data_IF_557237842317
#
_entry.id   IF_557237842317
#
_cell.length_a   1.000
_cell.length_b   1.000
_cell.length_c   1.000
_cell.angle_alpha   90.00
_cell.angle_beta   90.00
_cell.angle_gamma   90.00
#
_symmetry.space_group_name_H-M   'P 1'
#
loop_
_entity.id
_entity.type
_entity.pdbx_description
1 polymer ?
#
# COMPACT_ATOMS: atom_id res chain seq x y z
N UNK A 1 -47.87 -7.92 15.69
CA UNK A 1 -48.00 -7.34 14.82
C UNK A 1 -47.19 -6.09 14.77
N UNK A 2 -45.65 -6.19 14.49
CA UNK A 2 -44.77 -5.17 13.84
C UNK A 2 -43.89 -5.95 13.18
N UNK A 3 -44.10 -5.87 11.52
CA UNK A 3 -42.99 -6.54 10.34
C UNK A 3 -41.72 -5.20 10.56
N UNK A 4 -40.66 -6.21 11.05
CA UNK A 4 -39.72 -5.37 10.30
C UNK A 4 -39.05 -6.09 9.55
N UNK A 5 -38.85 -5.44 8.18
CA UNK A 5 -38.37 -5.30 6.77
C UNK A 5 -36.71 -5.62 7.21
N UNK A 6 -36.41 -6.93 6.46
CA UNK A 6 -35.16 -6.97 5.93
C UNK A 6 -35.06 -6.18 4.56
N UNK A 7 -34.48 -5.20 5.09
CA UNK A 7 -33.59 -4.28 3.67
C UNK A 7 -32.19 -5.08 3.23
N UNK A 8 -32.57 -5.47 2.58
CA UNK A 8 -31.81 -6.44 1.79
C UNK A 8 -30.13 -5.39 0.97
N UNK A 9 -29.27 -5.54 2.17
CA UNK A 9 -27.71 -5.22 1.66
C UNK A 9 -26.98 -5.48 0.58
N UNK A 10 -27.63 -4.80 -0.36
CA UNK A 10 -27.52 -5.33 -2.08
C UNK A 10 -26.05 -6.65 -2.35
N UNK A 11 -26.18 -7.64 -2.72
CA UNK A 11 -25.28 -8.22 -3.53
C UNK A 11 -24.62 -7.88 -4.31
N UNK A 12 -24.45 -7.06 -4.66
CA UNK A 12 -23.42 -6.34 -5.94
C UNK A 12 -22.34 -6.24 -5.39
N UNK A 13 -21.97 -6.06 -4.79
CA UNK A 13 -19.98 -6.50 -4.37
C UNK A 13 -19.55 -7.58 -4.71
N UNK A 14 -20.37 -8.41 -4.95
CA UNK A 14 -19.84 -9.65 -5.15
C UNK A 14 -19.61 -9.98 -6.84
N UNK A 15 -20.78 -9.34 -7.47
CA UNK A 15 -20.60 -9.28 -9.14
C UNK A 15 -19.38 -8.99 -9.43
N UNK A 16 -18.45 -8.60 -8.94
CA UNK A 16 -17.72 -7.60 -9.33
C UNK A 16 -16.22 -8.07 -9.77
N UNK A 17 -15.66 -9.70 -8.68
CA UNK A 17 -14.72 -10.63 -9.71
C UNK A 17 -15.48 -11.38 -11.00
N UNK A 18 -16.73 -11.46 -10.80
CA UNK A 18 -17.32 -12.28 -11.51
C UNK A 18 -17.50 -11.53 -12.54
N UNK A 19 -17.78 -9.98 -12.97
CA UNK A 19 -17.66 -8.67 -14.52
C UNK A 19 -16.10 -8.96 -14.54
N UNK A 20 -15.15 -8.80 -13.58
CA UNK A 20 -13.41 -8.94 -14.38
C UNK A 20 -13.49 -9.84 -15.12
N UNK A 21 -13.22 -11.37 -13.94
CA UNK A 21 -13.50 -12.76 -14.91
C UNK A 21 -14.76 -12.79 -16.14
N UNK A 22 -15.70 -12.43 -15.98
CA UNK A 22 -16.61 -12.46 -17.30
C UNK A 22 -16.45 -11.47 -18.69
N UNK A 23 -15.27 -10.25 -17.86
CA UNK A 23 -14.85 -9.68 -19.58
C UNK A 23 -13.25 -9.87 -20.07
N UNK A 24 -13.04 -10.77 -18.78
CA UNK A 24 -11.62 -11.41 -19.86
C UNK A 24 -12.24 -12.88 -20.29
N UNK A 25 -13.18 -13.53 -20.10
CA UNK A 25 -13.97 -14.70 -20.53
C UNK A 25 -14.55 -14.24 -22.15
N UNK A 26 -14.91 -13.16 -21.60
CA UNK A 26 -15.42 -12.42 -23.24
C UNK A 26 -14.59 -12.01 -24.09
N UNK A 27 -13.37 -11.37 -23.70
CA UNK A 27 -12.04 -10.58 -24.41
C UNK A 27 -11.65 -11.75 -24.97
N UNK A 28 -10.86 -12.86 -24.68
CA UNK A 28 -10.42 -13.94 -24.86
C UNK A 28 -11.51 -14.76 -25.72
N UNK A 29 -12.77 -14.71 -25.59
CA UNK A 29 -14.11 -15.58 -26.87
C UNK A 29 -14.00 -14.42 -27.81
N UNK A 30 -13.97 -13.25 -27.89
CA UNK A 30 -13.81 -12.18 -29.24
C UNK A 30 -12.38 -12.37 -30.31
N UNK A 31 -11.63 -12.41 -28.61
CA UNK A 31 -9.96 -12.52 -29.44
C UNK A 31 -9.64 -13.97 -30.72
N UNK A 32 -10.44 -15.04 -30.08
CA UNK A 32 -10.61 -16.32 -30.83
C UNK A 32 -10.96 -16.44 -31.72
N UNK A 33 -12.22 -15.66 -31.88
CA UNK A 33 -13.38 -15.30 -32.86
C UNK A 33 -12.45 -14.35 -34.22
N UNK A 34 -11.22 -13.60 -33.68
CA UNK A 34 -10.16 -12.84 -34.86
C UNK A 34 -10.80 -11.53 -34.49
N UNK A 35 -11.04 -10.65 -33.59
CA UNK A 35 -11.69 -9.57 -32.93
C UNK A 35 -10.33 -9.07 -32.94
N UNK A 36 -10.15 -7.78 -33.46
CA UNK A 36 -8.97 -7.13 -33.02
C UNK A 36 -9.28 -6.43 -31.49
N UNK A 37 -8.29 -6.45 -30.55
CA UNK A 37 -7.90 -5.32 -29.26
C UNK A 37 -8.97 -4.02 -29.68
N UNK A 38 -9.09 -3.27 -30.37
CA UNK A 38 -9.63 -2.13 -30.57
C UNK A 38 -11.62 -2.12 -30.52
N UNK A 39 -11.98 -3.71 -31.08
CA UNK A 39 -13.21 -3.91 -31.72
C UNK A 39 -13.86 -4.46 -29.74
N UNK A 40 -12.57 -5.28 -29.74
CA UNK A 40 -12.93 -5.78 -28.36
C UNK A 40 -13.00 -4.18 -26.56
N UNK A 41 -12.38 -3.89 -26.76
CA UNK A 41 -12.88 -2.37 -26.14
C UNK A 41 -13.92 -1.82 -26.51
N UNK A 42 -14.12 -1.22 -27.71
CA UNK A 42 -15.63 -0.82 -28.29
C UNK A 42 -16.78 -2.08 -27.56
N UNK A 43 -16.94 -2.65 -27.40
CA UNK A 43 -17.73 -3.75 -27.05
C UNK A 43 -17.87 -4.11 -25.96
N UNK A 44 -17.23 -4.17 -25.44
CA UNK A 44 -16.36 -4.45 -23.43
C UNK A 44 -16.54 -3.30 -22.80
N UNK A 45 -16.27 -2.30 -22.92
CA UNK A 45 -16.21 -0.86 -22.93
C UNK A 45 -16.78 0.48 -23.59
N UNK A 46 -18.44 0.27 -23.64
CA UNK A 46 -19.08 1.40 -24.27
C UNK A 46 -18.29 2.76 -24.36
N UNK A 47 -18.23 3.30 -22.83
CA UNK A 47 -18.35 4.22 -22.78
C UNK A 47 -16.80 4.68 -22.75
N UNK A 48 -16.04 4.05 -22.89
CA UNK A 48 -14.95 4.51 -23.00
C UNK A 48 -14.33 5.27 -24.69
N UNK A 49 -14.40 6.69 -24.97
CA UNK A 49 -13.54 6.96 -26.11
C UNK A 49 -12.64 6.53 -26.62
N UNK A 50 -12.87 5.53 -27.31
CA UNK A 50 -11.79 5.28 -28.50
C UNK A 50 -11.23 6.00 -29.39
N UNK A 51 -11.82 7.29 -29.48
CA UNK A 51 -11.11 7.70 -31.18
C UNK A 51 -9.66 8.20 -30.78
N UNK A 52 -9.45 8.64 -29.47
CA UNK A 52 -7.86 9.10 -29.21
C UNK A 52 -6.90 7.99 -29.40
N UNK A 53 -7.23 7.02 -29.34
CA UNK A 53 -6.17 5.55 -29.66
C UNK A 53 -6.42 4.74 -31.00
N UNK A 54 -7.20 5.05 -31.56
CA UNK A 54 -7.86 4.43 -32.70
C UNK A 54 -6.44 4.20 -33.56
N UNK A 55 -6.33 5.38 -33.72
CA UNK A 55 -4.52 5.57 -34.95
C UNK A 55 -3.55 4.86 -34.31
N UNK A 56 -3.12 4.02 -32.89
CA UNK A 56 -2.14 3.88 -32.59
C UNK A 56 -2.23 2.37 -32.85
N UNK A 57 -1.20 1.50 -32.59
CA UNK A 57 -0.31 0.48 -32.81
C UNK A 57 -1.59 -0.91 -32.50
N UNK A 58 -1.75 -1.99 -32.86
CA UNK A 58 -2.11 -2.86 -32.66
C UNK A 58 -1.74 -3.41 -30.96
N UNK A 59 -0.35 -3.31 -30.92
CA UNK A 59 0.33 -3.48 -29.33
C UNK A 59 -0.32 -2.76 -28.25
N UNK A 60 -0.43 -1.08 -28.22
CA UNK A 60 -1.11 -0.18 -27.68
C UNK A 60 -2.48 -0.56 -26.86
N UNK A 61 -3.72 -1.34 -28.49
CA UNK A 61 -4.74 -1.22 -27.79
C UNK A 61 -4.52 -2.52 -27.18
N UNK A 62 -3.87 -3.28 -27.58
CA UNK A 62 -3.64 -4.41 -26.64
C UNK A 62 -3.21 -4.32 -25.09
N UNK A 63 -2.12 -3.53 -24.64
CA UNK A 63 -1.67 -2.51 -23.60
C UNK A 63 -3.20 -2.18 -22.57
N UNK A 64 -3.97 -1.64 -23.55
CA UNK A 64 -4.74 -1.07 -23.09
C UNK A 64 -5.99 -1.44 -22.68
N UNK A 65 -6.08 -2.98 -23.64
CA UNK A 65 -6.92 -3.76 -23.57
C UNK A 65 -7.48 -4.48 -22.36
N UNK A 66 -5.66 -4.86 -21.89
CA UNK A 66 -5.20 -5.09 -20.67
C UNK A 66 -5.76 -4.76 -19.63
N UNK A 67 -5.15 -2.96 -19.61
CA UNK A 67 -4.99 -2.43 -18.69
C UNK A 67 -6.72 -2.14 -18.18
N UNK A 68 -8.19 -2.09 -19.03
CA UNK A 68 -9.64 -1.98 -18.79
C UNK A 68 -10.01 -2.93 -18.53
N UNK A 69 -9.24 -4.23 -18.84
CA UNK A 69 -9.89 -5.78 -17.96
C UNK A 69 -9.28 -5.97 -16.84
N UNK A 70 -8.10 -5.35 -16.52
CA UNK A 70 -7.68 -5.15 -15.28
C UNK A 70 -8.25 -4.03 -14.04
N UNK A 71 -8.97 -3.43 -14.65
CA UNK A 71 -9.27 -2.28 -13.68
C UNK A 71 -10.73 -3.01 -13.07
N UNK A 72 -9.70 -2.48 -11.57
CA UNK A 72 -11.10 -2.53 -10.65
C UNK A 72 -11.94 -1.38 -10.63
N UNK A 73 -13.44 -1.85 -10.48
CA UNK A 73 -14.55 -0.95 -10.84
C UNK A 73 -14.40 0.23 -9.57
N UNK A 74 -14.43 1.35 -10.41
CA UNK A 74 -14.53 2.75 -9.35
C UNK A 74 -15.16 2.83 -8.23
N UNK A 75 -15.52 2.87 -6.88
CA UNK A 75 -15.89 2.91 -6.10
C UNK A 75 -16.84 4.35 -6.20
N UNK A 76 -18.12 4.02 -6.06
CA UNK A 76 -19.09 5.30 -6.22
C UNK A 76 -19.48 5.73 -5.27
N UNK A 77 -20.10 6.97 -4.90
CA UNK A 77 -19.80 7.88 -3.67
C UNK A 77 -20.88 7.67 -3.12
N UNK A 78 -21.38 7.32 -2.13
CA UNK A 78 -22.76 7.06 -1.63
C UNK A 78 -23.45 8.46 -1.08
N UNK A 79 -24.65 8.52 -2.21
CA UNK A 79 -25.28 10.34 -1.74
C UNK A 79 -26.56 10.07 -0.39
N UNK A 80 -25.91 9.30 0.88
CA UNK A 80 -26.66 9.24 1.81
C UNK A 80 -25.45 10.03 3.34
N UNK A 81 -24.26 9.76 2.95
CA UNK A 81 -23.06 10.06 4.09
C UNK A 81 -22.52 11.11 3.00
N UNK A 82 -22.56 12.90 4.09
CA UNK A 82 -21.77 13.71 3.29
C UNK A 82 -21.06 14.58 4.77
N UNK A 83 -21.51 14.55 5.40
CA UNK A 83 -20.88 15.44 6.39
C UNK A 83 -19.90 14.88 7.52
N UNK A 84 -19.31 16.01 8.30
CA UNK A 84 -18.64 15.34 9.48
C UNK A 84 -19.54 14.67 10.37
N UNK A 85 -21.08 14.90 11.03
CA UNK A 85 -21.71 14.32 11.79
C UNK A 85 -22.25 12.81 10.98
N UNK A 86 -22.08 12.65 9.84
CA UNK A 86 -22.70 11.27 9.23
C UNK A 86 -21.25 10.25 9.59
N UNK A 87 -20.04 11.00 9.74
CA UNK A 87 -18.73 10.91 9.41
C UNK A 87 -18.19 10.13 11.49
N UNK A 88 -19.06 10.86 11.75
CA UNK A 88 -18.77 10.59 13.81
C UNK A 88 -20.06 9.80 13.76
N UNK A 89 -21.33 9.32 13.58
CA UNK A 89 -22.32 8.46 14.04
C UNK A 89 -21.48 7.36 12.81
N UNK A 90 -21.01 7.03 11.81
CA UNK A 90 -20.08 5.75 11.42
C UNK A 90 -19.66 5.43 12.15
N UNK A 91 -18.76 6.08 12.61
CA UNK A 91 -17.97 6.09 13.70
C UNK A 91 -18.01 5.55 15.22
N UNK A 92 -19.70 5.60 15.39
CA UNK A 92 -20.21 5.23 16.46
C UNK A 92 -21.27 3.93 16.52
N UNK A 93 -21.40 3.73 15.43
CA UNK A 93 -22.55 2.56 15.00
C UNK A 93 -21.70 1.49 14.39
N UNK A 94 -20.73 1.73 13.71
CA UNK A 94 -20.07 0.37 13.00
C UNK A 94 -18.93 -0.05 13.69
N UNK A 95 -19.02 -1.56 13.70
CA UNK A 95 -18.08 -2.35 14.12
C UNK A 95 -16.95 -2.47 12.72
N UNK A 96 -16.11 -3.63 12.78
CA UNK A 96 -15.29 -3.90 11.49
C UNK A 96 -14.24 -2.84 10.27
N UNK A 97 -14.19 -1.87 11.22
CA UNK A 97 -13.64 -0.77 10.72
C UNK A 97 -12.20 -1.06 10.06
N UNK A 98 -12.16 -1.01 9.02
CA UNK A 98 -10.77 -0.94 8.15
C UNK A 98 -10.00 0.83 7.96
N UNK A 99 -8.48 0.73 8.83
CA UNK A 99 -8.42 1.93 8.80
C UNK A 99 -6.70 2.08 7.74
N UNK A 100 -6.46 2.75 6.77
CA UNK A 100 -5.89 2.90 5.79
C UNK A 100 -4.75 4.09 6.36
N UNK A 101 -3.83 3.63 6.92
CA UNK A 101 -2.84 5.05 7.23
C UNK A 101 -1.50 5.21 6.39
N UNK A 102 -0.70 6.26 5.97
CA UNK A 102 0.51 6.84 5.38
C UNK A 102 0.72 7.89 6.14
N UNK A 103 2.09 8.34 5.39
CA UNK A 103 3.01 9.94 6.47
C UNK A 103 2.32 10.68 7.27
N UNK A 104 1.02 11.23 6.65
CA UNK A 104 0.09 12.42 7.61
C UNK A 104 0.02 11.29 8.74
N UNK A 105 0.19 10.36 9.50
CA UNK A 105 -0.71 9.93 10.63
C UNK A 105 0.91 10.36 11.98
N UNK A 106 2.15 10.34 11.17
CA UNK A 106 3.72 10.79 11.61
C UNK A 106 3.68 12.08 11.43
N UNK A 107 3.51 12.64 10.81
CA UNK A 107 4.19 14.16 10.82
C UNK A 107 4.26 15.08 11.78
N UNK A 108 3.01 15.22 12.65
CA UNK A 108 3.02 15.45 13.65
C UNK A 108 4.21 14.72 14.95
N UNK A 109 4.64 13.28 15.01
CA UNK A 109 5.49 12.71 15.41
C UNK A 109 6.68 13.52 15.61
N UNK A 110 7.45 14.06 14.35
CA UNK A 110 8.45 14.68 14.24
C UNK A 110 9.28 13.61 13.18
N UNK A 111 8.46 13.13 12.17
CA UNK A 111 8.98 11.85 11.24
C UNK A 111 8.70 13.43 9.93
N UNK A 112 9.15 13.47 9.00
CA UNK A 112 8.67 14.45 7.80
C UNK A 112 7.84 13.08 6.92
N UNK A 113 7.10 14.02 6.22
CA UNK A 113 6.85 13.09 4.82
C UNK A 113 7.70 13.09 4.00
N UNK A 114 7.68 12.22 2.81
CA UNK A 114 8.38 12.19 1.28
C UNK A 114 8.40 13.05 0.82
N UNK A 115 6.59 13.24 0.30
CA UNK A 115 6.24 14.39 -0.64
C UNK A 115 6.16 15.78 -0.66
N UNK A 116 6.13 16.61 0.33
CA UNK A 116 5.58 18.18 0.52
C UNK A 116 6.74 18.53 0.40
N UNK A 117 6.37 20.10 0.04
CA UNK A 117 7.47 21.10 -0.49
C UNK A 117 8.79 20.97 0.15
N UNK A 118 8.69 20.66 1.67
CA UNK A 118 9.66 20.53 2.85
C UNK A 118 10.19 19.21 3.24
N UNK A 119 10.06 18.43 2.40
CA UNK A 119 9.61 16.73 2.48
C UNK A 119 11.06 16.32 2.59
N UNK A 120 11.39 15.25 3.06
CA UNK A 120 12.46 14.10 2.94
C UNK A 120 13.35 14.29 1.29
N UNK A 121 12.71 14.09 0.15
CA UNK A 121 12.91 14.13 -1.21
C UNK A 121 13.37 15.36 -1.79
N UNK A 122 12.80 17.10 -0.81
CA UNK A 122 13.76 17.80 -1.29
C UNK A 122 14.58 18.06 -0.82
N UNK A 123 15.40 17.68 0.81
CA UNK A 123 16.89 17.91 0.75
C UNK A 123 17.92 16.83 0.77
N UNK A 124 17.13 15.43 -0.04
CA UNK A 124 18.41 14.45 -0.61
C UNK A 124 18.78 14.79 -1.88
N UNK A 125 18.22 15.60 -3.14
CA UNK A 125 18.50 16.13 -4.16
C UNK A 125 19.93 17.04 -4.06
N UNK A 126 19.72 17.94 -2.77
CA UNK A 126 21.26 18.61 -2.28
C UNK A 126 22.22 17.24 -1.72
N UNK A 127 22.26 16.37 -0.67
CA UNK A 127 22.86 15.80 -0.21
C UNK A 127 23.28 14.42 -1.06
N UNK A 128 22.44 13.77 -2.54
CA UNK A 128 23.07 12.97 -2.50
C UNK A 128 22.52 13.49 -4.29
N UNK A 129 23.94 14.19 -5.05
CA UNK A 129 22.96 15.17 -6.46
C UNK A 129 23.38 13.34 -7.65
N UNK A 130 23.92 12.35 -7.26
CA UNK A 130 23.66 11.11 -7.99
C UNK A 130 22.06 10.64 -7.99
N UNK A 131 21.23 10.79 -7.06
CA UNK A 131 20.02 10.03 -7.43
C UNK A 131 19.27 10.30 -8.45
N UNK A 132 18.76 9.32 -9.55
CA UNK A 132 17.87 9.88 -10.61
C UNK A 132 16.83 10.68 -9.97
N UNK A 133 16.40 10.39 -9.00
CA UNK A 133 15.04 10.66 -8.37
C UNK A 133 14.64 10.23 -6.75
N UNK A 134 14.66 10.97 -6.31
CA UNK A 134 14.18 10.96 -4.48
C UNK A 134 13.52 9.33 -3.89
N UNK A 135 12.87 8.96 -5.14
CA UNK A 135 12.81 7.34 -4.96
C UNK A 135 13.16 6.17 -4.28
N UNK A 136 14.44 6.53 -5.58
CA UNK A 136 15.12 5.81 -6.14
C UNK A 136 16.32 5.01 -4.73
N UNK A 137 16.35 5.59 -3.53
CA UNK A 137 16.72 5.12 -2.59
C UNK A 137 15.81 3.90 -1.88
N UNK A 138 14.88 3.83 -2.40
CA UNK A 138 13.66 2.93 -2.09
C UNK A 138 13.60 1.90 -3.62
N UNK A 139 14.54 1.86 -4.55
CA UNK A 139 14.49 0.77 -5.30
C UNK A 139 15.39 -0.20 -5.20
N UNK A 140 15.11 -1.18 -5.28
CA UNK A 140 16.08 -2.47 -4.73
C UNK A 140 17.45 -2.79 -5.85
N UNK A 141 16.68 -2.24 -6.88
CA UNK A 141 18.43 -2.88 -7.35
C UNK A 141 19.41 -1.07 -7.34
N UNK A 142 18.83 0.05 -7.05
CA UNK A 142 19.55 0.84 -6.70
C UNK A 142 20.21 0.65 -5.58
N UNK A 143 19.45 -0.29 -4.21
CA UNK A 143 19.76 -0.35 -2.79
C UNK A 143 21.16 -1.88 -3.32
N UNK A 144 20.84 -2.47 -3.82
CA UNK A 144 21.92 -3.49 -4.03
C UNK A 144 23.48 -2.90 -4.75
N UNK A 145 23.27 -2.20 -5.64
CA UNK A 145 24.66 -1.12 -5.85
C UNK A 145 25.13 -0.04 -5.26
N UNK A 146 24.54 0.73 -4.93
CA UNK A 146 24.71 1.33 -3.42
C UNK A 146 23.57 2.07 -2.68
N UNK A 147 24.00 1.18 -1.33
CA UNK A 147 23.00 1.00 0.07
C UNK A 147 23.73 2.38 0.72
N UNK A 148 24.60 3.08 0.97
CA UNK A 148 24.68 3.94 1.38
C UNK A 148 23.79 5.35 1.40
N UNK A 149 22.86 6.11 0.33
CA UNK A 149 21.90 6.60 0.69
C UNK A 149 20.90 6.28 1.63
N UNK A 150 20.50 5.17 1.16
CA UNK A 150 19.13 4.52 2.27
C UNK A 150 20.06 4.79 3.64
N UNK A 151 20.80 3.89 4.08
CA UNK A 151 21.39 4.02 5.19
C UNK A 151 21.84 5.67 5.90
N UNK A 152 22.22 6.39 5.26
CA UNK A 152 22.08 7.77 5.76
C UNK A 152 20.82 8.39 5.93
N UNK A 153 19.60 8.23 5.01
CA UNK A 153 18.09 8.41 5.61
C UNK A 153 17.60 7.59 6.52
N UNK A 154 18.50 6.89 6.76
CA UNK A 154 17.43 5.53 7.66
C UNK A 154 17.75 5.87 9.00
N UNK A 155 18.49 6.66 9.44
CA UNK A 155 18.68 7.17 10.73
C UNK A 155 17.54 8.04 11.06
N UNK A 156 17.20 8.97 10.60
CA UNK A 156 16.19 9.60 10.51
C UNK A 156 14.86 9.49 10.81
N UNK A 157 14.62 8.23 10.42
CA UNK A 157 13.13 7.62 10.72
C UNK A 157 13.56 6.19 11.49
N UNK A 158 14.41 6.13 12.07
CA UNK A 158 15.02 4.85 13.03
C UNK A 158 13.85 4.71 14.14
N UNK A 159 13.78 3.51 14.48
CA UNK A 159 12.90 3.34 15.69
C UNK A 159 13.21 3.77 16.96
N UNK A 160 12.30 4.39 17.79
CA UNK A 160 12.85 4.72 19.52
C UNK A 160 13.05 6.29 19.42
N UNK A 161 12.86 6.81 18.71
CA UNK A 161 13.13 8.33 18.65
C UNK A 161 12.20 9.40 18.96
N UNK A 162 10.31 8.52 18.45
CA UNK A 162 9.44 9.57 18.13
C UNK A 162 8.40 8.74 18.94
N UNK A 163 7.53 9.89 19.22
CA UNK A 163 5.83 9.90 20.26
C UNK A 163 4.90 9.51 19.30
N UNK A 164 3.76 8.53 19.52
CA UNK A 164 2.60 8.28 18.75
C UNK A 164 2.08 9.68 18.59
N UNK A 165 1.41 9.74 17.75
CA UNK A 165 0.24 10.85 17.26
C UNK A 165 -1.21 10.63 18.14
N UNK A 166 -2.02 11.68 18.05
CA UNK A 166 -3.35 11.34 18.14
C UNK A 166 -4.12 10.44 17.46
N UNK A 167 -3.91 10.14 16.48
CA UNK A 167 -4.43 9.48 15.30
C UNK A 167 -3.52 7.94 15.58
N UNK A 168 -2.77 7.73 15.60
CA UNK A 168 -2.27 6.30 16.52
C UNK A 168 -3.19 5.94 17.36
N UNK A 169 -3.02 7.53 18.54
CA UNK A 169 -3.75 6.71 20.02
C UNK A 169 -5.61 6.26 19.41
N UNK A 170 -5.87 7.28 18.84
CA UNK A 170 -7.57 6.53 18.03
C UNK A 170 -7.53 5.93 17.95
N UNK A 171 -6.80 4.78 16.11
CA UNK A 171 -6.68 3.74 16.11
C UNK A 171 -6.48 2.45 17.38
N UNK A 172 -5.71 2.96 17.98
CA UNK A 172 -6.02 2.01 19.26
C UNK A 172 -6.89 2.19 19.94
N UNK A 173 -8.10 3.10 20.27
CA UNK A 173 -9.12 3.39 21.24
C UNK A 173 -10.06 2.23 20.45
N UNK A 174 -10.21 2.29 19.13
CA UNK A 174 -10.78 1.55 18.37
C UNK A 174 -10.40 0.01 18.38
N UNK A 175 -9.45 -0.30 17.94
CA UNK A 175 -8.78 -1.53 18.69
C UNK A 175 -9.48 -1.84 20.21
N UNK A 176 -9.32 -1.16 20.76
CA UNK A 176 -9.75 -1.46 22.56
C UNK A 176 -10.96 -1.83 22.84
N UNK A 177 -12.03 -1.22 21.64
CA UNK A 177 -13.51 -1.02 21.83
C UNK A 177 -13.81 -2.22 20.92
N UNK A 178 -13.14 -3.17 20.52
CA UNK A 178 -13.43 -4.08 19.59
C UNK A 178 -13.93 -4.09 18.41
N UNK A 179 -13.69 -2.49 17.90
CA UNK A 179 -14.16 -2.10 16.53
C UNK A 179 -13.37 -2.28 14.95
N UNK A 180 -12.16 -1.63 15.70
CA UNK A 180 -10.97 -1.92 14.44
C UNK A 180 -11.15 -3.20 14.26
N UNK A 181 -11.16 -3.50 12.78
CA UNK A 181 -11.24 -5.10 11.81
C UNK A 181 -9.55 -5.23 11.49
N UNK A 182 -8.85 -3.61 11.23
CA UNK A 182 -7.56 -3.91 10.64
C UNK A 182 -7.02 -2.69 10.13
N UNK A 183 -6.15 -2.21 10.88
CA UNK A 183 -5.15 -1.33 10.65
C UNK A 183 -3.31 -1.53 8.88
N UNK A 184 -4.33 -1.36 7.97
CA UNK A 184 -3.33 -1.34 7.10
C UNK A 184 -2.12 0.52 6.98
N UNK A 185 -1.51 -0.28 7.31
CA UNK A 185 -0.02 0.90 7.38
C UNK A 185 0.78 0.72 6.41
N UNK A 186 1.10 2.05 5.51
CA UNK A 186 2.31 2.45 4.85
C UNK A 186 3.63 3.02 5.54
N UNK A 187 3.56 3.20 6.83
CA UNK A 187 4.20 3.51 7.30
C UNK A 187 5.38 2.80 8.16
N UNK A 188 6.55 2.22 7.87
CA UNK A 188 7.93 1.67 8.36
C UNK A 188 8.46 2.39 9.12
N UNK A 189 7.98 3.34 10.36
CA UNK A 189 7.97 4.14 11.47
C UNK A 189 7.82 3.33 12.70
N UNK A 190 6.81 1.90 12.79
CA UNK A 190 6.31 1.08 13.78
C UNK A 190 6.20 1.59 14.87
N UNK A 191 5.28 3.20 15.12
CA UNK A 191 4.26 3.95 16.01
C UNK A 191 3.43 3.14 16.17
N UNK A 192 2.82 2.30 15.40
CA UNK A 192 1.34 1.69 15.48
C UNK A 192 1.76 0.59 16.47
N UNK A 193 2.79 -0.32 16.49
CA UNK A 193 3.71 -0.81 17.50
C UNK A 193 4.15 -0.28 18.98
N UNK A 194 4.07 0.69 18.51
CA UNK A 194 4.86 1.41 20.13
C UNK A 194 3.50 1.71 20.89
N UNK A 195 2.24 1.93 19.87
CA UNK A 195 0.76 2.22 20.49
C UNK A 195 0.71 1.15 21.22
N UNK A 196 1.01 0.26 20.66
CA UNK A 196 0.09 -1.01 21.12
C UNK A 196 -1.12 -1.88 20.66
N UNK A 197 -1.02 -1.46 19.42
CA UNK A 197 -2.19 -1.67 18.02
C UNK A 197 -1.74 -2.87 17.66
N UNK A 198 -2.75 -4.17 17.90
CA UNK A 198 -1.51 -5.42 17.27
C UNK A 198 -2.91 -5.96 15.74
N UNK A 199 -3.92 -5.44 15.47
CA UNK A 199 -4.34 -5.53 13.94
C UNK A 199 -3.61 -4.54 13.25
N UNK A 200 -2.42 -4.39 12.92
CA UNK A 200 -1.87 -3.45 12.09
C UNK A 200 -1.30 -4.49 11.26
N UNK A 201 -1.31 -4.72 10.43
CA UNK A 201 -0.25 -4.49 8.78
C UNK A 201 0.44 -3.30 8.37
N UNK A 202 1.87 -3.95 8.51
CA UNK A 202 2.88 -2.82 7.98
C UNK A 202 2.87 -3.18 5.91
N UNK A 203 2.06 -2.96 5.20
CA UNK A 203 2.07 -2.97 3.80
C UNK A 203 3.40 -2.68 3.42
N UNK A 204 4.10 -2.02 3.91
CA UNK A 204 5.66 -1.95 3.25
C UNK A 204 6.54 -2.35 4.29
N UNK A 205 6.47 -3.23 5.30
CA UNK A 205 6.75 -3.82 5.99
C UNK A 205 7.66 -2.69 7.09
N UNK A 206 8.63 -2.89 7.80
CA UNK A 206 9.42 -2.38 8.86
C UNK A 206 10.54 -2.42 9.09
N UNK A 207 11.35 -1.35 9.97
CA UNK A 207 12.69 -2.10 10.58
C UNK A 207 13.01 -2.82 12.09
N UNK A 208 11.59 -4.05 11.76
CA UNK A 208 11.65 -4.85 12.93
C UNK A 208 12.05 -5.51 12.78
N UNK A 209 12.76 -6.55 11.69
CA UNK A 209 13.72 -7.32 11.13
C UNK A 209 14.65 -6.74 9.61
N UNK A 210 15.75 -7.75 10.11
CA UNK A 210 16.42 -7.41 8.97
C UNK A 210 16.50 -8.58 8.21
N UNK A 211 17.31 -8.82 6.86
CA UNK A 211 17.43 -9.97 5.81
C UNK A 211 19.12 -9.60 4.86
N UNK A 212 19.81 -10.29 5.10
CA UNK A 212 20.95 -9.97 4.45
C UNK A 212 20.65 -10.37 2.45
N UNK A 213 20.90 -9.43 1.80
CA UNK A 213 21.03 -9.43 0.79
C UNK A 213 21.78 -10.59 -0.36
N UNK A 214 22.74 -11.35 0.59
CA UNK A 214 23.67 -12.40 0.06
C UNK A 214 22.96 -13.78 0.18
N UNK A 215 23.07 -13.75 1.67
CA UNK A 215 22.70 -15.33 2.52
C UNK A 215 21.30 -15.14 2.93
N UNK A 216 20.18 -14.64 2.77
CA UNK A 216 19.36 -14.35 3.50
C UNK A 216 19.13 -14.69 5.11
N UNK A 217 20.34 -14.71 5.56
CA UNK A 217 20.37 -14.78 6.88
C UNK A 217 19.15 -13.52 7.80
N UNK A 218 18.24 -13.80 8.57
CA UNK A 218 17.70 -13.19 9.23
C UNK A 218 17.75 -12.47 10.66
N UNK A 219 17.99 -11.23 10.92
CA UNK A 219 18.27 -10.86 12.27
C UNK A 219 16.98 -10.14 12.58
N UNK A 220 16.99 -9.95 13.85
CA UNK A 220 16.54 -8.60 15.16
C UNK A 220 16.93 -7.25 14.31
N UNK A 221 16.08 -5.88 13.72
CA UNK A 221 16.12 -4.85 13.91
C UNK A 221 16.81 -4.33 14.24
N UNK A 222 17.31 -4.18 15.54
CA UNK A 222 17.82 -3.41 16.36
C UNK A 222 19.65 -3.86 16.05
N UNK A 223 19.62 -4.93 15.62
CA UNK A 223 21.39 -5.33 15.06
C UNK A 223 21.92 -4.46 14.36
N UNK A 224 20.97 -3.19 13.56
CA UNK A 224 21.87 -2.85 12.65
C UNK A 224 21.86 -1.23 12.86
N UNK A 225 21.40 -0.88 14.60
CA UNK A 225 21.66 0.61 15.25
C UNK A 225 22.34 1.37 15.16
N UNK A 226 23.28 0.68 15.45
CA UNK A 226 24.80 1.28 15.57
C UNK A 226 25.44 1.85 13.96
N UNK A 227 25.04 1.01 13.14
CA UNK A 227 25.48 1.36 12.02
C UNK A 227 24.65 2.48 11.38
N UNK A 228 23.52 2.78 11.50
CA UNK A 228 22.60 3.35 11.04
C UNK A 228 22.52 4.48 11.53
N UNK A 229 22.75 4.68 13.01
CA UNK A 229 22.84 5.88 13.61
C UNK A 229 24.71 6.56 13.29
N UNK A 230 25.41 6.02 12.65
CA UNK A 230 26.82 6.12 12.49
C UNK A 230 27.31 6.70 10.73
N UNK A 231 25.31 6.24 10.03
CA UNK A 231 25.46 6.24 8.94
C UNK A 231 26.55 5.50 7.83
N UNK A 232 26.55 4.30 8.72
CA UNK A 232 27.65 3.05 7.92
C UNK A 232 26.88 2.44 7.36
N UNK A 233 27.23 1.60 6.27
CA UNK A 233 26.26 0.72 5.93
C UNK A 233 26.82 -1.11 6.52
N UNK A 234 25.50 -1.33 6.79
CA UNK A 234 25.27 -2.64 7.74
C UNK A 234 25.99 -3.46 7.33
N UNK A 235 26.99 -4.44 7.79
CA UNK A 235 27.13 -6.07 7.29
C UNK A 235 26.95 -6.89 8.12
N UNK A 236 26.75 -8.30 7.22
CA UNK A 236 26.32 -9.21 7.42
C UNK A 236 27.78 -10.08 8.28
N UNK A 237 27.50 -10.83 9.20
CA UNK A 237 28.36 -11.55 10.40
C UNK A 237 29.06 -12.48 9.56
N UNK A 238 28.12 -13.15 8.58
CA UNK A 238 28.09 -14.51 7.90
C UNK A 238 28.67 -14.44 6.69
N UNK A 239 28.86 -13.28 5.77
CA UNK A 239 29.22 -13.53 4.34
C UNK A 239 29.26 -12.41 4.13
N UNK A 240 29.48 -11.06 4.89
CA UNK A 240 30.19 -9.55 4.78
C UNK A 240 28.89 -8.97 3.28
N UNK A 241 28.00 -9.76 3.10
CA UNK A 241 26.81 -8.64 2.42
C UNK A 241 25.91 -7.64 3.25
N UNK A 242 25.70 -6.83 2.10
CA UNK A 242 24.68 -5.92 3.02
C UNK A 242 23.42 -6.09 3.75
N UNK A 243 23.49 -5.78 4.93
CA UNK A 243 22.28 -6.05 5.49
C UNK A 243 20.90 -5.03 4.62
N UNK A 244 19.51 -5.64 5.00
CA UNK A 244 18.50 -4.71 4.34
C UNK A 244 17.81 -4.38 5.34
N UNK A 245 16.86 -3.25 5.80
CA UNK A 245 15.78 -3.89 6.72
C UNK A 245 14.71 -4.31 5.76
N UNK A 246 13.91 -4.89 6.58
CA UNK A 246 12.50 -5.89 6.23
C UNK A 246 11.67 -4.84 5.64
N UNK A 247 11.54 -3.54 4.65
CA UNK A 247 10.74 -2.58 4.10
C UNK A 247 10.90 -3.05 2.60
N UNK A 248 9.66 -2.95 2.46
CA UNK A 248 9.19 -3.68 1.19
C UNK A 248 10.02 -1.59 0.10
N UNK A 249 10.86 -2.60 -0.74
CA UNK A 249 11.57 -1.70 -2.01
C UNK A 249 10.49 -1.28 -3.10
N UNK A 250 10.76 -0.57 -3.82
CA UNK A 250 10.32 -0.31 -5.39
C UNK A 250 11.05 -1.31 -6.27
N UNK A 251 10.24 -2.35 -7.04
CA UNK A 251 10.74 -3.79 -7.23
C UNK A 251 10.28 -5.01 -6.42
N UNK A 252 10.33 -4.59 -4.91
CA UNK A 252 10.01 -6.13 -4.39
C UNK A 252 8.46 -6.57 -4.24
N UNK A 253 8.26 -7.75 -3.90
CA UNK A 253 6.63 -7.53 -3.72
C UNK A 253 6.12 -7.25 -2.19
N UNK A 254 5.05 -6.71 -2.14
CA UNK A 254 4.27 -6.73 -0.46
C UNK A 254 4.64 -8.13 -0.26
N UNK A 255 4.41 -7.89 1.22
CA UNK A 255 4.54 -9.05 2.39
C UNK A 255 3.20 -10.21 2.43
N UNK A 256 3.60 -11.38 2.26
CA UNK A 256 2.39 -12.17 2.27
C UNK A 256 2.12 -12.07 3.30
N UNK A 257 1.37 -11.75 4.52
CA UNK A 257 0.59 -11.13 5.29
C UNK A 257 -0.03 -10.03 4.75
N UNK A 258 0.27 -9.01 4.00
CA UNK A 258 -0.87 -8.16 3.36
C UNK A 258 -1.56 -8.76 2.53
N UNK A 259 -1.30 -10.09 1.80
CA UNK A 259 -2.08 -10.73 0.84
C UNK A 259 -3.15 -11.62 1.79
N UNK A 260 -2.69 -12.01 2.40
CA UNK A 260 -3.43 -12.95 3.35
C UNK A 260 -4.49 -12.35 4.25
N UNK A 261 -4.26 -11.01 4.80
CA UNK A 261 -4.89 -10.46 5.20
C UNK A 261 -5.82 -9.42 4.40
N UNK A 262 -5.64 -8.75 3.38
CA UNK A 262 -6.56 -8.36 2.25
C UNK A 262 -7.90 -9.68 2.01
N UNK A 263 -7.65 -10.87 1.66
CA UNK A 263 -8.45 -11.78 1.20
C UNK A 263 -9.37 -11.85 2.78
N UNK A 264 -8.71 -12.34 3.96
CA UNK A 264 -9.47 -12.63 5.21
C UNK A 264 -10.68 -11.23 5.54
N UNK A 265 -9.98 -10.20 5.01
CA UNK A 265 -10.80 -8.94 5.16
C UNK A 265 -11.94 -8.87 4.62
N UNK A 266 -11.95 -8.99 3.41
CA UNK A 266 -12.79 -8.86 2.26
C UNK A 266 -13.83 -9.85 2.59
N UNK A 267 -13.45 -11.18 2.91
CA UNK A 267 -14.39 -11.83 3.40
C UNK A 267 -15.27 -11.59 4.78
N UNK A 268 -14.82 -11.02 5.73
CA UNK A 268 -15.29 -10.60 6.92
C UNK A 268 -16.40 -10.09 6.90
N UNK A 269 -16.57 -9.17 5.63
CA UNK A 269 -17.27 -7.80 5.00
C UNK A 269 -18.63 -9.03 4.70
N UNK A 270 -18.42 -10.05 4.20
CA UNK A 270 -20.23 -10.80 4.24
C UNK A 270 -20.79 -11.09 5.39
#
# INVERSE_FOLDING_TARGET
TRTESATSVSSESWQNNDEMMGNLRRAQGLLDQGATPLQIIRQIFPDFDVSRVAMMSENAHFALLSDLLERAPIRQKLPEFNSLADAVELFKTRKNILILTGAGVSVSCGIPDFRSKDGIYARLRGEFPNLPDPTAMFDIRYFRNNPAPFYNFAREIFPGQFTPSVSHRFIKELESAGRLLRNYTQNIDTLEHQTGIKRVVECHGSFSKNTCTECGDQTDGMVIREDVLAMRVARCKKCDGVIKPNIVFFGEDLGKDFHRCVTEDKIRWI
#
